data_IF_673275020905
#
_entry.id   IF_673275020905
#
_cell.length_a   1.000
_cell.length_b   1.000
_cell.length_c   1.000
_cell.angle_alpha   90.00
_cell.angle_beta   90.00
_cell.angle_gamma   90.00
#
_symmetry.space_group_name_H-M   'P 1'
#
loop_
_entity.id
_entity.type
_entity.pdbx_description
1 polymer ?
#
# COMPACT_ATOMS: atom_id res chain seq x y z
N UNK A 1 -26.34 -7.52 -43.54
CA UNK A 1 -26.00 -6.40 -42.94
C UNK A 1 -25.43 -6.18 -41.33
N UNK A 2 -25.61 -7.09 -40.33
CA UNK A 2 -24.77 -8.01 -39.07
C UNK A 2 -23.66 -7.81 -39.83
N UNK A 3 -22.80 -8.37 -40.26
CA UNK A 3 -21.41 -8.67 -40.73
C UNK A 3 -20.71 -6.84 -40.52
N UNK A 4 -21.17 -6.49 -41.39
CA UNK A 4 -20.39 -5.38 -41.28
C UNK A 4 -19.87 -4.83 -40.53
N UNK A 5 -21.17 -4.62 -39.29
CA UNK A 5 -21.41 -3.95 -37.92
C UNK A 5 -20.48 -4.35 -37.33
N UNK A 6 -20.04 -5.76 -37.27
CA UNK A 6 -19.00 -6.57 -36.66
C UNK A 6 -17.92 -6.14 -36.74
N UNK A 7 -17.50 -6.21 -38.32
CA UNK A 7 -16.63 -6.43 -38.78
C UNK A 7 -15.74 -4.50 -38.79
N UNK A 8 -16.57 -3.66 -38.69
CA UNK A 8 -16.36 -1.88 -38.24
C UNK A 8 -16.39 -2.19 -36.80
N UNK A 9 -16.51 -2.68 -36.07
CA UNK A 9 -16.60 -2.72 -34.89
C UNK A 9 -14.99 -3.26 -34.06
N UNK A 10 -14.68 -4.33 -34.97
CA UNK A 10 -13.70 -4.87 -34.53
C UNK A 10 -12.45 -3.97 -35.18
N UNK A 11 -12.70 -3.45 -36.13
CA UNK A 11 -11.71 -2.42 -37.05
C UNK A 11 -11.75 -1.54 -36.36
N UNK A 12 -12.56 -0.77 -35.45
CA UNK A 12 -12.48 0.05 -34.35
C UNK A 12 -11.16 0.18 -33.32
N UNK A 13 -11.54 -0.82 -32.69
CA UNK A 13 -11.34 -1.74 -31.56
C UNK A 13 -9.56 -2.09 -31.75
N UNK A 14 -9.59 -2.36 -32.76
CA UNK A 14 -7.99 -2.83 -33.49
C UNK A 14 -7.10 -1.25 -33.82
N UNK A 15 -7.79 0.06 -34.45
CA UNK A 15 -7.40 0.91 -34.71
C UNK A 15 -7.00 1.88 -33.61
N UNK A 16 -7.62 1.45 -31.92
CA UNK A 16 -7.19 2.11 -31.20
C UNK A 16 -6.06 1.48 -30.08
N UNK A 17 -5.34 0.68 -30.84
CA UNK A 17 -3.44 0.18 -30.55
C UNK A 17 -2.19 1.50 -31.32
N UNK A 18 -2.89 1.88 -32.18
CA UNK A 18 -1.78 3.04 -32.75
C UNK A 18 -2.21 4.32 -32.64
N UNK A 19 -3.76 4.62 -32.32
CA UNK A 19 -3.46 5.96 -31.43
C UNK A 19 -2.54 6.61 -30.73
N UNK A 20 -2.28 7.17 -30.64
CA UNK A 20 -1.51 7.98 -29.66
C UNK A 20 -1.39 8.74 -28.94
N UNK A 21 -3.11 8.96 -28.78
CA UNK A 21 -3.89 10.22 -28.14
C UNK A 21 -4.48 8.74 -27.09
N UNK A 22 -4.78 7.74 -26.85
CA UNK A 22 -5.11 7.01 -26.16
C UNK A 22 -4.20 6.58 -25.22
N UNK A 23 -4.97 6.58 -23.83
CA UNK A 23 -4.37 5.81 -22.86
C UNK A 23 -3.53 4.28 -22.52
N UNK A 24 -3.01 4.08 -21.84
CA UNK A 24 -2.53 2.59 -21.56
C UNK A 24 -4.48 1.92 -21.07
N UNK A 25 -4.74 2.57 -20.18
CA UNK A 25 -6.40 2.03 -19.49
C UNK A 25 -7.27 2.24 -20.17
N UNK A 26 -7.55 3.31 -21.88
CA UNK A 26 -8.30 3.04 -22.82
C UNK A 26 -7.98 1.55 -23.30
N UNK A 27 -6.57 1.51 -23.98
CA UNK A 27 -6.24 0.47 -24.61
C UNK A 27 -6.48 -0.74 -23.82
N UNK A 28 -6.91 -0.78 -22.48
CA UNK A 28 -7.26 -1.81 -21.55
C UNK A 28 -8.52 -2.27 -21.58
N UNK A 29 -9.10 -1.23 -21.88
CA UNK A 29 -10.84 -1.35 -22.02
C UNK A 29 -10.98 -2.03 -23.46
N UNK A 30 -10.40 -1.28 -24.34
CA UNK A 30 -10.29 -1.95 -26.15
C UNK A 30 -10.05 -3.31 -26.14
N UNK A 31 -8.88 -3.80 -25.34
CA UNK A 31 -8.29 -5.54 -25.15
C UNK A 31 -9.63 -6.26 -24.62
N UNK A 32 -10.10 -5.81 -23.25
CA UNK A 32 -11.12 -6.54 -22.49
C UNK A 32 -12.37 -6.71 -23.75
N UNK A 33 -12.42 -5.36 -24.76
CA UNK A 33 -13.78 -5.69 -25.84
C UNK A 33 -13.61 -6.56 -26.66
N UNK A 34 -12.18 -6.66 -27.56
CA UNK A 34 -11.96 -7.81 -28.32
C UNK A 34 -12.27 -9.11 -27.72
N UNK A 35 -12.08 -9.40 -26.29
CA UNK A 35 -12.19 -10.62 -25.50
C UNK A 35 -13.51 -10.81 -25.20
N UNK A 36 -14.34 -9.82 -24.83
CA UNK A 36 -15.78 -10.05 -24.66
C UNK A 36 -16.68 -10.37 -25.65
N UNK A 37 -16.26 -9.51 -26.48
CA UNK A 37 -16.84 -9.79 -28.01
C UNK A 37 -16.73 -11.25 -28.76
N UNK A 38 -15.46 -11.90 -28.42
CA UNK A 38 -15.17 -13.36 -28.65
C UNK A 38 -14.73 -12.65 -30.56
N UNK A 39 -13.75 -11.51 -30.50
CA UNK A 39 -12.57 -12.07 -31.18
C UNK A 39 -11.51 -12.08 -30.99
N UNK A 40 -11.22 -11.89 -29.65
CA UNK A 40 -10.16 -12.79 -29.27
C UNK A 40 -10.28 -14.11 -27.94
N UNK A 41 -9.72 -14.89 -28.12
CA UNK A 41 -10.15 -15.91 -26.48
C UNK A 41 -9.00 -15.67 -25.97
N UNK A 42 -7.67 -15.34 -26.13
CA UNK A 42 -6.22 -15.17 -25.27
C UNK A 42 -5.98 -13.96 -25.21
N UNK A 43 -4.85 -13.63 -24.58
CA UNK A 43 -4.17 -12.18 -24.63
C UNK A 43 -3.41 -12.43 -25.90
N UNK A 44 -2.76 -13.65 -26.19
CA UNK A 44 -2.14 -13.86 -27.36
C UNK A 44 -3.06 -13.42 -28.59
N UNK A 45 -4.06 -13.56 -28.85
CA UNK A 45 -4.63 -13.55 -30.13
C UNK A 45 -4.86 -11.86 -30.04
N UNK A 46 -5.53 -11.34 -28.43
CA UNK A 46 -5.29 -10.36 -28.77
C UNK A 46 -4.18 -9.60 -29.36
N UNK A 47 -2.86 -9.72 -28.80
CA UNK A 47 -1.30 -9.31 -29.45
C UNK A 47 -1.63 -9.43 -30.46
N UNK A 48 -1.98 -10.96 -31.11
CA UNK A 48 -1.66 -10.87 -32.75
C UNK A 48 -2.32 -10.04 -33.73
N UNK A 49 -3.64 -9.68 -33.26
CA UNK A 49 -4.70 -8.64 -33.73
C UNK A 49 -4.46 -7.63 -33.66
N UNK A 50 -3.92 -7.05 -32.57
CA UNK A 50 -3.39 -5.33 -32.16
C UNK A 50 -2.09 -5.13 -32.65
N UNK A 51 -1.09 -6.32 -33.43
CA UNK A 51 0.13 -6.15 -33.72
C UNK A 51 1.02 -5.60 -32.87
N UNK A 52 0.58 -6.03 -31.61
CA UNK A 52 1.78 -5.11 -30.24
C UNK A 52 1.92 -6.78 -29.63
N UNK A 53 2.84 -6.32 -28.17
CA UNK A 53 2.91 -7.79 -27.79
C UNK A 53 2.37 -8.37 -26.46
N UNK A 54 2.46 -9.56 -26.21
CA UNK A 54 1.21 -9.98 -24.99
C UNK A 54 1.87 -9.60 -23.80
N UNK A 55 2.97 -8.98 -23.46
CA UNK A 55 3.54 -8.42 -22.52
C UNK A 55 2.78 -7.30 -22.49
N UNK A 56 2.66 -6.52 -23.33
CA UNK A 56 1.64 -5.17 -23.41
C UNK A 56 0.18 -5.23 -23.04
N UNK A 57 -0.30 -6.25 -24.12
CA UNK A 57 -1.82 -6.73 -23.27
C UNK A 57 -1.38 -7.32 -21.92
N UNK A 58 -0.57 -8.06 -21.13
CA UNK A 58 -1.34 -8.14 -20.06
C UNK A 58 -0.89 -6.98 -19.15
N UNK A 59 0.18 -6.24 -19.17
CA UNK A 59 0.02 -4.87 -18.79
C UNK A 59 -1.43 -3.51 -18.89
N UNK A 60 -1.42 -4.00 -19.90
CA UNK A 60 -3.01 -2.96 -19.93
C UNK A 60 -3.86 -3.53 -19.16
N UNK A 61 -4.30 -4.84 -19.45
CA UNK A 61 -5.29 -5.29 -19.05
C UNK A 61 -5.24 -5.54 -17.39
N UNK A 62 -3.94 -5.52 -16.90
CA UNK A 62 -3.37 -5.91 -15.20
C UNK A 62 -4.15 -4.61 -14.97
N UNK A 63 -4.44 -3.33 -15.34
CA UNK A 63 -4.78 -1.85 -14.66
C UNK A 63 -6.29 -2.49 -14.38
N UNK A 64 -6.76 -3.21 -15.10
CA UNK A 64 -8.56 -3.26 -14.76
C UNK A 64 -8.77 -4.13 -13.39
N UNK A 65 -8.01 -4.81 -12.83
CA UNK A 65 -7.59 -5.37 -11.75
C UNK A 65 -7.16 -4.42 -10.53
N UNK A 66 -7.25 -2.81 -10.84
CA UNK A 66 -7.35 -2.24 -9.96
C UNK A 66 -8.52 -2.35 -9.04
N UNK A 67 -8.63 -1.70 -7.80
CA UNK A 67 -10.06 -1.68 -6.57
C UNK A 67 -10.84 -0.77 -7.67
N UNK A 68 -12.45 -1.04 -7.46
CA UNK A 68 -13.60 -0.14 -8.40
C UNK A 68 -13.16 1.45 -7.97
N UNK A 69 -12.66 1.70 -6.90
CA UNK A 69 -12.16 3.45 -6.78
C UNK A 69 -11.11 3.59 -7.17
N UNK A 70 -10.40 3.07 -7.81
CA UNK A 70 -9.38 3.39 -8.24
C UNK A 70 -9.78 3.40 -10.33
N UNK A 71 -10.89 2.60 -10.51
CA UNK A 71 -11.12 2.36 -11.92
C UNK A 71 -12.29 3.89 -12.19
N UNK A 72 -13.10 3.75 -11.40
CA UNK A 72 -13.74 5.34 -11.10
C UNK A 72 -12.88 6.15 -11.55
N UNK A 73 -11.98 6.53 -10.70
CA UNK A 73 -10.73 7.34 -10.69
C UNK A 73 -10.61 7.49 -12.74
N UNK A 74 -9.63 6.25 -13.19
CA UNK A 74 -9.21 6.15 -14.52
C UNK A 74 -10.25 6.74 -14.93
N UNK A 75 -11.81 6.00 -15.00
CA UNK A 75 -12.91 6.30 -16.14
C UNK A 75 -13.05 8.07 -15.98
N UNK A 76 -12.87 8.87 -15.57
CA UNK A 76 -12.96 10.36 -14.96
C UNK A 76 -11.29 11.13 -15.74
N UNK A 77 -10.22 10.02 -15.35
CA UNK A 77 -9.00 10.66 -15.94
C UNK A 77 -8.10 9.64 -16.51
N UNK A 78 -8.68 9.06 -17.69
CA UNK A 78 -7.86 7.54 -18.27
C UNK A 78 -6.39 7.75 -18.75
N UNK A 79 -5.73 9.02 -18.63
CA UNK A 79 -4.30 9.13 -19.01
C UNK A 79 -3.82 9.79 -17.21
N UNK A 80 -4.34 9.35 -16.37
CA UNK A 80 -3.91 9.69 -14.94
C UNK A 80 -2.50 8.36 -14.66
N UNK A 81 -3.11 7.47 -14.92
CA UNK A 81 -2.33 6.27 -14.69
C UNK A 81 -1.34 5.68 -16.04
N UNK A 82 0.03 5.37 -16.23
CA UNK A 82 0.01 4.78 -16.89
C UNK A 82 0.45 3.08 -16.87
N UNK A 83 0.61 2.06 -17.38
CA UNK A 83 0.78 0.47 -16.36
C UNK A 83 1.45 0.56 -15.76
N UNK A 84 2.51 0.94 -15.35
CA UNK A 84 3.65 1.24 -14.45
C UNK A 84 3.19 1.71 -13.29
N UNK A 85 2.36 2.96 -13.31
CA UNK A 85 1.79 3.42 -11.96
C UNK A 85 0.81 2.66 -11.61
N UNK A 86 -0.19 1.65 -12.24
CA UNK A 86 -1.20 0.66 -12.02
C UNK A 86 -0.38 -0.37 -11.31
N UNK A 87 0.83 -1.08 -11.58
CA UNK A 87 1.46 -2.02 -11.18
C UNK A 87 2.04 -1.73 -9.99
N UNK A 88 2.83 -0.43 -9.43
CA UNK A 88 3.27 -0.17 -7.81
C UNK A 88 1.92 0.41 -7.57
N UNK A 89 0.79 0.48 -7.85
CA UNK A 89 -0.64 0.68 -6.98
C UNK A 89 -0.83 -0.92 -6.23
N UNK A 90 -0.73 -1.62 -7.28
CA UNK A 90 -1.31 -3.15 -6.79
C UNK A 90 -0.29 -3.89 -6.25
N UNK A 91 1.39 -3.36 -6.49
CA UNK A 91 2.02 -3.87 -5.71
C UNK A 91 1.79 -3.83 -3.75
N UNK A 92 1.75 -2.31 -3.72
CA UNK A 92 1.23 -1.67 -2.37
C UNK A 92 -0.12 -1.48 -1.84
N UNK A 93 -1.57 -2.01 -2.90
CA UNK A 93 -2.76 -3.07 -2.35
C UNK A 93 -2.44 -4.40 -1.88
N UNK A 94 -1.60 -4.89 -2.13
CA UNK A 94 -0.85 -6.58 -2.35
C UNK A 94 -0.50 -6.46 -1.00
N UNK A 95 0.36 -5.74 -0.96
CA UNK A 95 1.35 -5.44 0.77
C UNK A 95 0.43 -4.95 1.57
N UNK A 96 -0.58 -4.29 1.52
CA UNK A 96 -1.25 -3.35 2.88
C UNK A 96 -2.66 -3.62 2.20
N UNK A 97 -3.66 -4.17 2.21
CA UNK A 97 -4.78 -4.77 1.77
C UNK A 97 -6.03 -3.63 2.81
N UNK A 98 -5.67 -3.13 3.93
CA UNK A 98 -6.18 -2.13 4.67
C UNK A 98 -6.01 -1.01 4.33
N UNK A 99 -5.14 -0.48 3.38
CA UNK A 99 -4.68 1.09 2.91
C UNK A 99 -5.06 1.51 2.21
N UNK A 100 -6.12 1.07 1.52
CA UNK A 100 -6.81 1.41 0.10
C UNK A 100 -7.30 2.52 0.22
N UNK A 101 -8.18 3.41 0.91
CA UNK A 101 -8.16 4.84 0.91
C UNK A 101 -6.76 5.97 0.96
N UNK A 102 -6.06 5.14 1.54
CA UNK A 102 -4.53 6.07 1.73
C UNK A 102 -3.69 5.97 0.12
N UNK A 103 -4.27 4.94 -0.45
CA UNK A 103 -3.35 4.18 -1.94
C UNK A 103 -4.20 4.95 -3.09
N UNK A 104 -5.94 5.36 -2.61
CA UNK A 104 -6.53 5.96 -3.65
C UNK A 104 -6.12 7.72 -3.38
N UNK A 105 -6.35 8.06 -2.14
CA UNK A 105 -5.92 9.31 -1.44
C UNK A 105 -4.38 9.81 -2.21
N UNK A 106 -3.63 9.06 -2.01
CA UNK A 106 -2.31 9.21 -2.67
C UNK A 106 -2.51 9.47 -4.53
N UNK A 107 -3.02 8.60 -5.26
CA UNK A 107 -3.45 8.57 -6.56
C UNK A 107 -4.05 9.93 -7.32
N UNK A 108 -4.94 10.47 -6.02
CA UNK A 108 -5.62 11.97 -6.79
C UNK A 108 -4.55 12.57 -6.87
N UNK A 109 -3.96 12.89 -5.93
CA UNK A 109 -2.46 13.85 -5.90
C UNK A 109 -2.02 13.52 -7.61
N UNK A 110 -1.81 12.60 -8.53
CA UNK A 110 -2.18 12.83 -10.01
C UNK A 110 -1.95 13.68 -10.52
N UNK A 111 -3.69 14.28 -9.99
CA UNK A 111 -4.26 14.89 -10.64
C UNK A 111 -3.38 16.13 -11.15
N UNK A 112 -3.11 16.77 -10.08
CA UNK A 112 -2.29 18.07 -9.79
C UNK A 112 -0.94 18.10 -10.40
N UNK A 113 -0.61 16.77 -10.46
CA UNK A 113 1.16 16.32 -10.55
C UNK A 113 1.19 15.18 -11.90
N UNK A 114 0.94 15.61 -12.75
CA UNK A 114 0.66 14.26 -13.80
C UNK A 114 1.89 13.61 -14.32
N UNK A 115 3.51 15.15 -14.33
CA UNK A 115 4.61 13.92 -14.70
C UNK A 115 4.77 13.63 -13.18
N UNK A 116 4.25 12.34 -12.11
CA UNK A 116 5.04 12.03 -11.31
C UNK A 116 5.37 10.84 -11.59
N UNK A 117 6.58 10.10 -11.35
CA UNK A 117 7.43 9.15 -11.90
C UNK A 117 6.46 7.78 -10.98
N UNK A 118 6.18 6.32 -11.91
CA UNK A 118 5.88 5.49 -10.65
C UNK A 118 6.62 5.28 -9.35
N UNK A 119 8.19 5.49 -9.56
CA UNK A 119 9.04 5.68 -8.46
C UNK A 119 8.46 6.72 -6.95
N UNK A 120 8.54 7.71 -7.45
CA UNK A 120 7.97 8.52 -6.95
C UNK A 120 6.76 8.19 -6.32
N UNK A 121 5.53 7.93 -7.31
CA UNK A 121 4.12 7.51 -6.30
C UNK A 121 4.58 6.57 -5.30
N UNK A 122 5.37 5.49 -5.62
CA UNK A 122 6.04 4.59 -4.62
C UNK A 122 6.25 4.89 -3.65
N UNK A 123 6.86 5.86 -3.54
CA UNK A 123 7.69 6.99 -2.50
C UNK A 123 6.58 7.65 -1.45
N UNK A 124 5.65 8.23 -1.87
CA UNK A 124 4.65 8.62 -1.49
C UNK A 124 3.70 8.32 -1.05
N UNK A 125 3.26 6.82 -1.46
CA UNK A 125 2.35 5.69 -1.07
C UNK A 125 3.39 5.05 0.44
N UNK A 126 4.61 5.27 -0.03
CA UNK A 126 5.18 4.45 1.55
C UNK A 126 5.31 5.80 2.65
N UNK A 127 5.24 6.80 2.32
CA UNK A 127 5.43 7.94 3.15
C UNK A 127 4.07 8.15 4.00
N UNK A 128 3.14 8.22 2.92
CA UNK A 128 1.50 8.53 3.59
C UNK A 128 1.22 7.44 4.63
N UNK A 129 1.97 5.58 4.20
CA UNK A 129 1.47 4.65 5.00
C UNK A 129 2.45 4.64 6.30
N UNK A 130 3.77 5.36 6.18
CA UNK A 130 4.34 5.33 7.27
C UNK A 130 4.22 6.42 8.49
N UNK A 131 3.42 7.85 7.86
CA UNK A 131 3.08 8.71 8.18
C UNK A 131 1.89 8.80 9.68
N UNK A 132 1.08 7.26 9.55
CA UNK A 132 0.14 6.57 10.18
C UNK A 132 0.60 5.05 10.15
N UNK A 133 1.25 4.52 10.85
CA UNK A 133 2.02 3.71 11.69
C UNK A 133 1.27 4.49 12.68
N UNK A 134 0.53 3.99 13.28
CA UNK A 134 -0.46 4.32 14.82
C UNK A 134 1.18 4.39 15.22
N UNK A 135 1.54 5.79 15.87
CA UNK A 135 2.16 6.24 17.24
C UNK A 135 1.14 5.43 17.83
N UNK A 136 1.18 4.20 18.96
CA UNK A 136 0.51 4.01 19.79
C UNK A 136 0.20 5.10 20.42
N UNK A 137 -0.90 5.64 21.19
CA UNK A 137 -0.82 6.63 22.06
C UNK A 137 0.23 7.10 22.80
N UNK A 138 1.58 8.07 22.82
CA UNK A 138 2.30 7.96 23.45
C UNK A 138 2.15 7.37 24.98
N UNK A 139 2.50 6.74 25.90
CA UNK A 139 2.03 6.30 27.19
C UNK A 139 2.84 7.34 27.86
N UNK A 140 2.22 8.13 28.66
CA UNK A 140 2.95 9.13 29.21
C UNK A 140 3.94 8.98 29.98
N UNK A 141 4.83 9.53 29.50
CA UNK A 141 6.43 8.35 30.30
C UNK A 141 5.67 9.15 32.12
N UNK A 142 6.20 8.30 33.10
CA UNK A 142 5.70 8.29 34.00
C UNK A 142 7.35 8.37 35.12
N UNK A 143 7.54 10.20 35.26
CA UNK A 143 9.06 10.72 35.67
C UNK A 143 8.88 10.45 37.10
N UNK A 144 9.78 9.73 37.58
CA UNK A 144 10.42 9.10 39.02
C UNK A 144 11.17 10.16 39.26
N UNK A 145 11.30 11.00 40.08
CA UNK A 145 12.31 12.04 40.86
C UNK A 145 13.08 11.59 42.04
N UNK A 146 14.63 11.98 41.96
CA UNK A 146 15.29 12.06 43.11
C UNK A 146 14.72 12.60 44.11
N UNK A 147 15.90 12.37 45.41
CA UNK A 147 15.07 13.41 46.86
C UNK A 147 15.16 14.98 46.33
N UNK A 148 15.54 15.20 45.31
CA UNK A 148 15.68 17.05 45.08
C UNK A 148 14.50 16.86 43.93
N UNK A 149 13.74 15.87 43.50
CA UNK A 149 12.72 16.58 42.52
C UNK A 149 13.37 16.47 41.10
N UNK A 150 14.79 16.82 40.96
CA UNK A 150 14.85 16.16 39.76
C UNK A 150 14.55 14.68 38.85
N UNK A 151 14.23 14.30 37.65
CA UNK A 151 13.90 13.46 37.27
C UNK A 151 15.03 12.42 36.76
N UNK A 152 14.84 11.57 37.76
CA UNK A 152 16.17 10.52 37.69
C UNK A 152 15.78 9.41 36.54
N UNK A 153 14.37 8.13 36.35
CA UNK A 153 13.84 8.05 35.18
C UNK A 153 12.50 8.37 34.57
N UNK A 154 12.46 7.93 33.24
CA UNK A 154 11.26 7.68 32.58
C UNK A 154 10.89 6.75 32.46
N UNK A 155 9.60 6.16 32.85
CA UNK A 155 9.24 4.96 32.52
C UNK A 155 7.82 5.30 31.46
N UNK A 156 7.98 4.13 30.53
CA UNK A 156 6.88 3.54 30.03
C UNK A 156 6.21 2.55 29.93
N UNK A 157 5.32 2.37 29.83
CA UNK A 157 4.48 1.35 30.28
C UNK A 157 3.52 0.65 28.67
N UNK A 158 3.89 -0.14 28.14
CA UNK A 158 3.11 -0.95 27.09
C UNK A 158 3.01 -2.01 27.35
N UNK A 159 1.58 -2.67 26.90
CA UNK A 159 1.03 -3.37 27.19
C UNK A 159 1.94 -5.14 27.06
N UNK A 160 2.66 -5.02 27.16
CA UNK A 160 3.76 -6.29 27.34
C UNK A 160 5.10 -5.94 27.60
N UNK A 161 5.72 -5.02 27.41
CA UNK A 161 6.67 -4.20 27.31
C UNK A 161 6.99 -2.78 28.72
N UNK A 162 7.84 -2.77 29.43
CA UNK A 162 8.47 -1.54 30.33
C UNK A 162 9.80 -1.33 30.02
N UNK A 163 9.51 0.17 29.37
CA UNK A 163 10.57 0.91 28.94
C UNK A 163 11.47 1.81 30.05
N UNK A 164 12.39 1.80 31.07
CA UNK A 164 12.82 2.03 31.89
C UNK A 164 14.43 3.49 30.90
N UNK A 165 14.08 4.66 30.76
CA UNK A 165 15.62 5.41 30.64
C UNK A 165 15.75 5.84 32.03
N UNK A 166 17.39 6.09 32.07
CA UNK A 166 17.85 6.45 32.97
C UNK A 166 18.18 7.77 32.67
N UNK A 167 18.02 8.88 33.73
CA UNK A 167 18.91 9.95 33.38
C UNK A 167 20.21 10.51 33.34
N UNK A 168 21.03 11.29 33.18
CA UNK A 168 22.49 11.02 33.15
C UNK A 168 22.55 11.63 35.07
N UNK A 169 23.70 10.76 35.54
CA UNK A 169 24.38 10.99 36.75
C UNK A 169 23.04 10.23 37.41
N UNK A 170 22.60 9.33 37.07
CA UNK A 170 22.46 8.08 38.01
C UNK A 170 22.90 6.59 37.31
N UNK A 171 23.98 5.72 38.44
CA UNK A 171 24.33 4.53 38.53
C UNK A 171 23.54 3.67 37.74
N UNK A 172 23.58 3.43 36.37
CA UNK A 172 22.29 2.34 35.62
C UNK A 172 23.37 0.94 35.94
N UNK A 173 24.11 0.13 36.71
CA UNK A 173 24.43 -0.88 37.38
C UNK A 173 23.79 -1.24 38.60
N UNK A 174 24.07 -0.12 39.41
CA UNK A 174 22.77 -0.35 40.23
C UNK A 174 21.20 -0.03 40.23
N UNK A 175 21.16 0.66 39.87
CA UNK A 175 19.86 0.54 39.10
C UNK A 175 19.12 -0.91 38.03
N UNK A 176 19.79 -1.09 37.29
CA UNK A 176 19.39 -2.53 36.92
C UNK A 176 19.17 -3.86 38.36
N UNK A 177 20.11 -3.42 38.97
CA UNK A 177 20.55 -5.08 40.03
C UNK A 177 18.33 -4.23 41.01
N UNK A 178 18.59 -3.44 41.24
CA UNK A 178 17.49 -3.02 42.18
C UNK A 178 16.23 -3.45 41.03
N UNK A 179 16.11 -3.05 39.83
CA UNK A 179 14.98 -3.19 39.29
C UNK A 179 14.45 -4.75 38.95
N UNK A 180 15.85 -5.28 38.99
CA UNK A 180 16.06 -6.99 39.02
C UNK A 180 15.33 -7.38 39.97
N UNK A 181 16.00 -6.92 41.47
CA UNK A 181 15.21 -7.55 43.03
C UNK A 181 14.12 -7.52 43.11
N UNK A 182 13.08 -6.08 42.31
CA UNK A 182 11.70 -5.68 42.69
C UNK A 182 11.01 -7.18 41.58
N UNK A 183 11.47 -7.19 40.64
CA UNK A 183 10.84 -7.70 39.55
C UNK A 183 10.95 -9.35 40.08
N UNK A 184 11.60 -9.46 40.45
CA UNK A 184 11.74 -10.90 40.97
C UNK A 184 10.84 -11.15 42.29
N UNK A 185 10.99 -10.43 43.14
CA UNK A 185 9.81 -10.42 44.48
C UNK A 185 8.30 -10.69 44.32
N UNK A 186 8.16 -9.78 43.34
CA UNK A 186 7.13 -9.32 42.37
C UNK A 186 6.41 -10.61 41.86
N UNK A 187 7.32 -11.37 40.94
CA UNK A 187 7.05 -12.58 40.45
C UNK A 187 7.17 -13.80 41.37
N UNK A 188 6.87 -13.84 42.70
CA UNK A 188 7.15 -14.99 43.46
C UNK A 188 5.54 -14.70 44.15
N UNK A 189 4.65 -13.47 43.59
CA UNK A 189 3.70 -13.13 44.05
C UNK A 189 2.27 -13.41 43.41
N UNK A 190 2.63 -13.82 41.58
CA UNK A 190 2.03 -14.07 40.75
C UNK A 190 1.97 -15.46 40.57
N UNK A 191 0.58 -15.74 39.85
CA UNK A 191 -0.11 -17.05 39.60
C UNK A 191 0.32 -17.39 38.03
N UNK A 192 0.76 -17.33 37.02
CA UNK A 192 0.83 -17.09 35.31
C UNK A 192 -0.34 -18.83 35.53
N UNK A 193 -1.27 -18.52 34.37
CA UNK A 193 -2.05 -19.41 34.17
C UNK A 193 -1.22 -20.41 33.01
N UNK A 194 -1.08 -21.63 33.08
CA UNK A 194 -0.58 -23.12 32.77
C UNK A 194 -0.81 -22.55 31.02
N UNK A 195 0.48 -22.81 30.38
CA UNK A 195 -0.03 -22.71 28.95
C UNK A 195 -0.72 -23.82 28.16
N UNK A 196 -1.86 -23.60 27.59
CA UNK A 196 -2.71 -24.61 27.25
C UNK A 196 -1.48 -25.01 25.56
N UNK A 197 -1.02 -26.47 26.03
CA UNK A 197 -0.43 -26.64 24.37
C UNK A 197 -1.57 -26.97 23.72
N UNK A 198 -1.11 -26.65 22.63
CA UNK A 198 -1.44 -26.76 21.10
C UNK A 198 -1.08 -28.15 20.50
#
# INVERSE_FOLDING_TARGET
MALDDREAHQATLLSNETNEGLSDFERALSYRELMSEGFAETQKDVARLTGCSQGRVSQCLGMLKLPPVVLDLLEKYPALLSYRHAKVAQEMLDKYPDALSKITTTLDTLIDKPDLEPNELKVLISKALESKRPRKAAVEPRTIGDKNGRSAFKVRVHAQQIVINIEEGVDVEMAGKRTLAALRQFAESLELPAEKKA
#
